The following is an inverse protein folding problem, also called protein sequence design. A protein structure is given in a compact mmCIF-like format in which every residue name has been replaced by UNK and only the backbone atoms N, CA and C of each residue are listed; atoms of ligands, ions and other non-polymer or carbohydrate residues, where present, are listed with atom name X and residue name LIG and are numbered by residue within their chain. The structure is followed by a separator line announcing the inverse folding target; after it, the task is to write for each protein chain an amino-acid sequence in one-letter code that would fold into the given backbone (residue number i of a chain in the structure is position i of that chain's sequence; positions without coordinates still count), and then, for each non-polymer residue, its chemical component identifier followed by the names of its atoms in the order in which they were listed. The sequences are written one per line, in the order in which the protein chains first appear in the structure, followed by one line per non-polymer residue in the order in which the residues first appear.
data_IF_103496452485
#
_entry.id   IF_103496452485
#
_cell.length_a   1.000
_cell.length_b   1.000
_cell.length_c   1.000
_cell.angle_alpha   90.00
_cell.angle_beta   90.00
_cell.angle_gamma   90.00
#
_symmetry.space_group_name_H-M   'P 1'
#
loop_
_entity.id
_entity.type
_entity.pdbx_description
1 polymer ?
#
# COMPACT_ATOMS: atom_id res chain seq x y z
N UNK A 1 -23.78 29.67 -0.30
CA UNK A 1 -23.85 28.16 -0.21
C UNK A 1 -22.51 27.25 -0.36
N UNK A 2 -22.12 26.89 0.69
CA UNK A 2 -20.65 26.33 -0.01
C UNK A 2 -21.32 25.30 0.28
N UNK A 3 -20.78 24.74 -0.96
CA UNK A 3 -21.09 22.81 -1.16
C UNK A 3 -19.67 22.20 -0.59
N UNK A 4 -19.76 21.71 0.75
CA UNK A 4 -19.74 21.27 1.25
C UNK A 4 -19.78 19.06 0.81
N UNK A 5 -18.82 19.40 -0.70
CA UNK A 5 -18.66 17.81 -1.23
C UNK A 5 -17.89 17.32 -0.33
N UNK A 6 -18.15 16.70 0.91
CA UNK A 6 -17.14 15.98 1.13
C UNK A 6 -17.51 14.33 0.15
N UNK A 7 -16.11 14.56 -0.97
CA UNK A 7 -16.35 13.12 -1.41
C UNK A 7 -16.18 11.66 -0.56
N UNK A 8 -17.21 11.14 -0.50
CA UNK A 8 -17.01 10.12 0.27
C UNK A 8 -16.71 9.09 -0.87
N UNK A 9 -16.21 8.26 -0.38
CA UNK A 9 -16.10 6.67 -0.91
C UNK A 9 -17.55 6.05 -0.95
N UNK A 10 -17.21 5.70 -2.72
CA UNK A 10 -18.91 5.37 -3.25
C UNK A 10 -19.30 4.06 -2.69
N UNK A 11 -18.08 3.46 -2.09
CA UNK A 11 -17.91 2.00 -1.81
C UNK A 11 -17.26 1.65 -0.87
N UNK A 12 -16.94 0.26 -0.15
CA UNK A 12 -16.79 -0.32 1.20
C UNK A 12 -15.21 0.28 1.00
N UNK A 13 -14.74 0.79 1.98
CA UNK A 13 -13.55 1.48 2.72
C UNK A 13 -13.01 -0.50 3.05
N UNK A 14 -11.89 -0.78 2.30
CA UNK A 14 -11.27 -1.57 2.45
C UNK A 14 -10.19 -2.21 3.12
N UNK A 15 -9.32 -0.57 3.40
CA UNK A 15 -8.67 -0.62 4.17
C UNK A 15 -7.92 0.79 4.66
N UNK A 16 -7.46 1.09 6.03
CA UNK A 16 -7.03 2.70 6.52
C UNK A 16 -5.74 2.33 6.59
N UNK A 17 -4.63 3.60 6.27
CA UNK A 17 -3.10 3.45 6.82
C UNK A 17 -2.87 4.67 7.39
N UNK A 18 -2.22 4.81 8.80
CA UNK A 18 -1.76 6.00 9.18
C UNK A 18 -0.14 6.55 8.44
N UNK A 19 0.34 7.62 8.30
CA UNK A 19 1.59 7.56 8.02
C UNK A 19 2.31 7.84 9.40
N UNK A 20 4.12 7.55 9.46
CA UNK A 20 4.63 7.60 11.17
C UNK A 20 4.37 8.44 11.82
N UNK A 21 3.99 9.59 11.92
CA UNK A 21 3.63 10.81 12.24
C UNK A 21 2.41 11.11 12.99
N UNK A 22 1.27 10.43 11.78
CA UNK A 22 0.14 10.46 12.00
C UNK A 22 -0.52 11.36 12.04
N UNK A 23 0.28 12.40 10.85
CA UNK A 23 -0.78 13.78 9.85
C UNK A 23 -0.99 13.53 8.82
N UNK A 24 -0.78 12.27 8.20
CA UNK A 24 -1.74 11.94 6.90
C UNK A 24 -2.53 10.38 7.15
N UNK A 25 -3.85 10.28 7.11
CA UNK A 25 -4.38 9.31 6.61
C UNK A 25 -4.62 8.69 5.27
N UNK A 26 -4.12 7.68 4.89
CA UNK A 26 -4.99 7.08 3.58
C UNK A 26 -6.29 5.85 3.88
N UNK A 27 -7.14 6.22 2.84
CA UNK A 27 -7.91 5.11 3.02
C UNK A 27 -8.30 4.53 1.06
N UNK A 28 -8.60 3.61 1.39
CA UNK A 28 -8.86 2.85 0.12
C UNK A 28 -10.06 2.26 -0.16
N UNK A 29 -10.78 2.09 -1.31
CA UNK A 29 -12.59 1.43 -1.41
C UNK A 29 -12.26 0.71 -2.70
N UNK A 30 -12.78 -0.19 -2.96
CA UNK A 30 -13.29 -0.97 -3.56
C UNK A 30 -13.78 -0.08 -5.20
N UNK A 31 -13.85 1.34 -5.04
CA UNK A 31 -14.06 2.21 -6.25
C UNK A 31 -12.56 2.08 -7.13
N UNK A 32 -11.66 1.34 -6.95
CA UNK A 32 -10.19 1.47 -7.22
C UNK A 32 -9.76 3.27 -7.02
N UNK A 33 -10.05 3.79 -5.53
CA UNK A 33 -9.86 4.88 -5.39
C UNK A 33 -8.55 4.55 -3.71
N UNK A 34 -7.49 5.56 -3.94
CA UNK A 34 -6.92 6.06 -2.55
C UNK A 34 -7.56 6.90 -2.72
N UNK A 35 -7.29 7.72 -1.14
CA UNK A 35 -7.83 8.71 -0.76
C UNK A 35 -6.81 9.29 0.27
N UNK A 36 -5.85 10.21 0.33
CA UNK A 36 -4.92 10.81 0.81
C UNK A 36 -5.33 11.80 1.55
N UNK A 37 -5.58 11.53 3.28
CA UNK A 37 -6.00 13.11 3.74
C UNK A 37 -5.17 13.73 4.78
N UNK A 38 -4.95 14.82 5.19
CA UNK A 38 -4.63 15.65 6.54
C UNK A 38 -5.61 15.47 7.35
N UNK A 39 -4.50 14.65 8.64
CA UNK A 39 -5.42 14.54 10.00
C UNK A 39 -4.84 15.09 10.84
N UNK A 40 -5.84 15.45 11.98
CA UNK A 40 -5.48 16.41 13.45
C UNK A 40 -6.39 15.58 14.42
N UNK A 41 -5.71 14.70 15.14
CA UNK A 41 -6.71 14.56 16.47
C UNK A 41 -7.91 15.56 16.94
N UNK A 42 -7.38 16.71 17.32
CA UNK A 42 -7.74 17.39 17.60
C UNK A 42 -8.55 18.88 17.13
N UNK A 43 -8.96 18.86 15.94
CA UNK A 43 -9.46 19.96 14.98
C UNK A 43 -10.94 18.71 14.43
N UNK A 44 -11.90 19.85 14.44
CA UNK A 44 -13.12 18.97 14.19
C UNK A 44 -13.33 19.44 12.79
N UNK A 45 -12.26 20.08 12.11
CA UNK A 45 -12.48 20.28 10.52
C UNK A 45 -10.99 20.53 10.28
N UNK A 46 -10.65 18.96 9.26
CA UNK A 46 -9.51 19.52 8.67
C UNK A 46 -9.30 19.93 7.54
N UNK A 47 -8.22 20.84 7.68
CA UNK A 47 -8.02 21.92 6.04
C UNK A 47 -6.84 21.39 5.01
N UNK A 48 -7.98 20.78 4.48
CA UNK A 48 -7.31 20.85 2.93
C UNK A 48 -6.31 20.29 2.06
N UNK A 49 -5.35 19.32 2.43
CA UNK A 49 -4.64 18.38 2.12
C UNK A 49 -5.13 17.21 1.41
N UNK A 50 -6.26 16.99 0.58
CA UNK A 50 -6.62 15.93 0.34
C UNK A 50 -5.67 15.24 -1.55
N UNK A 51 -5.90 14.29 -1.67
CA UNK A 51 -5.17 13.80 -2.63
C UNK A 51 -6.16 12.50 -3.57
N UNK A 52 -6.64 12.58 -4.30
CA UNK A 52 -7.06 11.41 -4.79
C UNK A 52 -6.04 10.39 -6.35
N UNK A 53 -6.01 9.56 -5.85
CA UNK A 53 -5.51 8.65 -6.40
C UNK A 53 -6.40 7.47 -7.36
N UNK A 54 -6.42 7.58 -8.71
CA UNK A 54 -6.91 6.82 -9.18
C UNK A 54 -6.12 5.29 -9.76
N UNK A 55 -6.59 3.74 -9.57
CA UNK A 55 -5.89 2.55 -9.41
C UNK A 55 -6.58 1.90 -10.99
N UNK A 56 -5.95 1.36 -11.22
CA UNK A 56 -6.46 0.70 -12.89
C UNK A 56 -7.51 -1.03 -11.52
N UNK A 57 -7.37 -1.14 -10.56
CA UNK A 57 -7.59 -2.84 -10.13
C UNK A 57 -7.99 -2.40 -8.29
N UNK A 58 -9.11 -3.19 -7.57
CA UNK A 58 -9.77 -2.68 -6.50
C UNK A 58 -8.18 -2.52 -5.56
N UNK A 59 -8.27 -1.91 -4.43
CA UNK A 59 -6.60 -1.88 -3.80
C UNK A 59 -7.61 -2.39 -2.23
N UNK A 60 -7.07 -3.42 -1.80
CA UNK A 60 -6.97 -3.97 -0.86
C UNK A 60 -6.50 -3.74 0.75
N UNK A 61 -5.28 -3.25 0.56
CA UNK A 61 -4.03 -3.46 1.66
C UNK A 61 -3.46 -1.90 1.48
N UNK A 62 -3.20 -1.77 2.82
CA UNK A 62 -2.49 -0.06 2.79
C UNK A 62 -1.38 0.27 3.98
N UNK A 63 -0.20 0.59 3.60
CA UNK A 63 0.78 0.86 4.45
C UNK A 63 1.71 2.15 4.11
N UNK A 64 2.02 2.85 5.32
CA UNK A 64 2.91 3.96 4.80
C UNK A 64 4.62 3.86 5.27
N UNK A 65 5.53 3.80 4.57
CA UNK A 65 6.51 4.09 5.36
C UNK A 65 7.21 5.97 5.01
N UNK A 66 8.23 5.87 5.88
CA UNK A 66 8.90 7.55 6.01
C UNK A 66 10.42 6.87 5.29
N UNK A 67 10.12 7.76 3.97
CA UNK A 67 11.41 7.73 2.86
C UNK A 67 12.91 8.83 4.04
N UNK A 68 13.35 8.15 5.09
CA UNK A 68 14.66 8.89 6.00
C UNK A 68 15.65 9.94 5.22
N UNK A 69 15.96 9.35 3.98
CA UNK A 69 16.62 10.35 3.47
C UNK A 69 15.78 11.34 2.59
N UNK A 70 14.49 11.28 2.34
CA UNK A 70 13.97 12.57 2.16
C UNK A 70 13.10 13.19 2.74
N UNK A 71 12.59 12.80 3.49
CA UNK A 71 11.58 12.97 4.92
C UNK A 71 10.16 12.86 3.91
N UNK A 72 10.41 12.28 3.08
CA UNK A 72 8.85 12.10 2.51
C UNK A 72 7.82 10.56 3.00
N UNK A 73 6.85 10.99 2.94
CA UNK A 73 5.91 9.51 2.71
C UNK A 73 5.74 8.68 1.80
N UNK A 74 6.36 8.05 1.97
CA UNK A 74 5.58 6.59 0.86
C UNK A 74 4.43 5.65 1.12
N UNK A 75 3.69 5.58 0.15
CA UNK A 75 2.52 4.75 0.36
C UNK A 75 2.38 3.29 -0.53
N UNK A 76 2.64 2.16 0.24
CA UNK A 76 2.46 1.04 -0.97
C UNK A 76 0.78 0.40 -0.32
N UNK A 77 0.25 0.36 -1.81
CA UNK A 77 -0.85 -0.12 -2.27
C UNK A 77 -0.94 -1.50 -2.81
N UNK A 78 -1.93 -2.13 -2.29
CA UNK A 78 -1.93 -3.69 -3.01
C UNK A 78 -3.07 -3.44 -3.83
N UNK A 79 -2.86 -3.60 -5.13
CA UNK A 79 -3.35 -3.17 -6.17
C UNK A 79 -3.59 -4.91 -7.22
N UNK A 80 -5.39 -5.03 -6.81
CA UNK A 80 -5.07 -6.57 -7.64
C UNK A 80 -3.84 -7.16 -7.23
N UNK A 81 -3.12 -8.12 -8.28
CA UNK A 81 -1.95 -9.01 -7.98
C UNK A 81 -0.60 -8.10 -7.52
N UNK A 82 -0.77 -6.96 -7.53
CA UNK A 82 0.49 -6.19 -7.74
C UNK A 82 0.59 -4.99 -6.96
N UNK A 83 1.42 -4.62 -6.94
CA UNK A 83 1.93 -3.65 -5.08
C UNK A 83 2.49 -2.02 -5.97
N UNK A 84 1.86 -0.71 -6.04
CA UNK A 84 2.12 0.10 -6.30
C UNK A 84 2.77 1.07 -5.29
N UNK A 85 3.88 1.67 -5.17
CA UNK A 85 4.73 3.01 -4.60
C UNK A 85 4.38 3.99 -5.00
N UNK A 86 3.66 4.78 -4.12
CA UNK A 86 3.14 6.32 -4.39
C UNK A 86 4.18 7.20 -3.43
N UNK A 87 5.03 8.32 -3.98
CA UNK A 87 5.15 9.03 -3.55
C UNK A 87 4.16 10.44 -3.03
N UNK A 88 3.65 10.00 -1.69
CA UNK A 88 2.54 10.93 -1.27
C UNK A 88 2.50 12.53 -1.12
N UNK A 89 3.82 12.93 -1.53
CA UNK A 89 3.93 14.72 -1.90
C UNK A 89 3.15 14.73 -2.89
N UNK A 90 3.92 14.31 -4.24
CA UNK A 90 2.88 14.56 -5.29
C UNK A 90 1.80 13.60 -5.63
N UNK A 91 1.20 12.82 -4.97
CA UNK A 91 0.27 11.58 -5.49
C UNK A 91 0.99 10.52 -6.73
N UNK A 92 2.14 10.90 -6.60
CA UNK A 92 2.51 10.01 -8.10
C UNK A 92 2.83 8.48 -7.83
N UNK A 93 2.48 7.56 -8.51
CA UNK A 93 3.00 6.22 -8.39
C UNK A 93 4.37 6.00 -9.50
N UNK A 94 5.47 6.28 -8.72
CA UNK A 94 6.47 5.77 -9.39
C UNK A 94 7.33 4.68 -9.15
N UNK A 95 6.51 3.51 -8.52
CA UNK A 95 7.05 2.03 -8.68
C UNK A 95 6.21 0.95 -8.71
N UNK A 96 5.57 0.21 -9.51
CA UNK A 96 5.09 -1.20 -9.21
C UNK A 96 5.73 -2.14 -9.26
N UNK A 97 5.40 -3.30 -8.07
CA UNK A 97 5.95 -4.27 -7.99
C UNK A 97 5.28 -5.36 -8.25
N UNK A 98 5.91 -6.54 -9.65
CA UNK A 98 5.30 -7.59 -9.96
C UNK A 98 5.74 -9.20 -8.84
N UNK A 99 4.71 -10.15 -9.22
CA UNK A 99 4.94 -11.35 -8.78
C UNK A 99 4.35 -12.07 -7.88
N UNK A 100 3.43 -11.18 -7.06
CA UNK A 100 2.29 -12.11 -6.70
C UNK A 100 1.20 -12.66 -7.90
N UNK A 101 0.77 -14.34 -8.04
CA UNK A 101 -0.04 -14.43 -8.55
C UNK A 101 -2.10 -14.45 -8.39
N UNK A 102 -1.64 -13.97 -7.18
CA UNK A 102 -3.07 -13.40 -6.76
C UNK A 102 -3.26 -12.25 -6.04
N UNK A 103 -4.48 -11.89 -5.57
CA UNK A 103 -4.51 -10.98 -5.30
C UNK A 103 -3.97 -10.54 -3.60
N UNK A 104 -3.01 -9.31 -3.40
CA UNK A 104 -2.49 -8.59 -2.50
C UNK A 104 -3.94 -8.62 -1.38
N UNK A 105 -3.50 -9.37 -0.51
CA UNK A 105 -4.38 -9.19 0.89
C UNK A 105 -3.89 -8.27 2.14
N UNK A 106 -2.96 -8.26 2.59
CA UNK A 106 -2.14 -7.37 3.31
C UNK A 106 -0.75 -6.82 2.89
N UNK A 107 -0.59 -5.50 3.70
CA UNK A 107 0.35 -5.12 3.54
C UNK A 107 1.07 -4.53 5.14
N UNK A 108 2.64 -4.45 5.53
CA UNK A 108 3.28 -4.42 6.81
C UNK A 108 4.55 -4.23 6.47
N UNK A 109 5.13 -3.31 7.25
CA UNK A 109 6.23 -2.30 6.79
C UNK A 109 6.60 -2.69 8.70
N UNK A 110 8.08 -2.90 8.65
CA UNK A 110 8.86 -3.07 10.15
C UNK A 110 9.74 -1.86 10.25
N UNK A 111 9.84 -0.87 9.30
CA UNK A 111 10.78 0.42 9.15
C UNK A 111 12.10 -0.17 8.29
N UNK A 112 13.12 0.96 7.70
CA UNK A 112 14.27 1.04 6.97
C UNK A 112 13.67 1.18 5.62
N UNK A 113 14.13 -0.19 5.04
CA UNK A 113 13.48 -0.09 3.55
C UNK A 113 12.50 -1.30 3.55
N UNK A 114 12.55 -2.22 4.28
CA UNK A 114 11.34 -3.64 4.26
C UNK A 114 10.05 -3.39 4.39
N UNK A 115 9.35 -4.07 3.41
CA UNK A 115 7.93 -4.63 3.97
C UNK A 115 7.52 -5.95 3.26
N UNK A 116 6.60 -6.70 3.81
CA UNK A 116 6.20 -7.61 3.72
C UNK A 116 4.65 -7.07 2.89
N UNK A 117 4.29 -8.42 2.14
CA UNK A 117 2.72 -8.70 1.54
C UNK A 117 2.17 -9.89 1.62
N UNK A 118 0.86 -10.28 2.34
CA UNK A 118 -0.01 -11.61 1.56
C UNK A 118 -0.84 -11.82 0.68
N UNK A 119 -0.69 -12.44 0.26
CA UNK A 119 -1.99 -13.04 -1.14
C UNK A 119 -2.93 -14.03 -1.16
N UNK A 120 -3.49 -13.86 -1.89
CA UNK A 120 -4.36 -14.98 -2.64
C UNK A 120 -3.69 -16.75 -3.17
N UNK A 121 -2.28 -15.97 -3.57
CA UNK A 121 -1.70 -17.09 -3.93
C UNK A 121 -0.94 -18.20 -3.04
N UNK A 122 -1.60 -17.51 -1.76
CA UNK A 122 -0.78 -18.43 -0.54
C UNK A 122 0.95 -17.94 -0.49
N UNK A 123 0.82 -17.37 -0.89
CA UNK A 123 2.84 -16.58 -0.53
C UNK A 123 2.53 -15.23 0.14
N UNK A 124 3.55 -15.07 1.27
CA UNK A 124 4.23 -13.95 1.68
C UNK A 124 4.99 -13.61 1.09
N UNK A 125 5.72 -12.73 0.48
CA UNK A 125 6.50 -11.77 -0.23
C UNK A 125 7.51 -10.90 1.07
N UNK A 126 8.49 -10.92 0.84
CA UNK A 126 9.13 -9.83 1.09
C UNK A 126 10.19 -9.05 0.31
N UNK A 127 9.94 -7.48 0.84
CA UNK A 127 10.58 -6.55 -0.33
C UNK A 127 11.51 -5.96 -0.05
N UNK A 128 12.05 -5.46 -0.93
CA UNK A 128 13.65 -4.06 -0.15
C UNK A 128 12.99 -2.83 -1.58
N UNK A 129 12.92 -1.83 -0.69
CA UNK A 129 12.16 -0.67 -1.95
C UNK A 129 13.61 -0.55 -2.35
N UNK A 130 14.56 -0.73 -2.35
CA UNK A 130 15.80 -0.76 -3.29
C UNK A 130 16.35 -1.31 -4.55
N UNK A 131 15.45 -2.50 -4.55
CA UNK A 131 15.23 -3.16 -5.52
C UNK A 131 13.83 -3.46 -6.17
N UNK A 132 14.04 -4.06 -7.38
CA UNK A 132 12.42 -4.72 -7.81
C UNK A 132 11.63 -5.91 -8.02
N UNK A 133 12.48 -6.87 -7.33
CA UNK A 133 11.97 -8.14 -7.10
C UNK A 133 12.33 -7.94 -5.70
N UNK A 134 11.29 -9.41 -5.31
CA UNK A 134 10.96 -9.67 -3.59
C UNK A 134 12.37 -10.59 -3.54
N UNK A 135 12.54 -9.95 -2.61
CA UNK A 135 14.17 -10.84 -1.44
C UNK A 135 13.72 -11.78 -0.89
N UNK A 136 12.60 -12.11 -0.54
CA UNK A 136 12.31 -13.18 -0.18
C UNK A 136 10.94 -13.92 -0.30
N UNK A 137 10.56 -15.11 -0.79
CA UNK A 137 9.45 -15.70 -1.11
C UNK A 137 9.07 -16.64 0.17
N UNK A 138 8.09 -16.73 0.92
CA UNK A 138 7.75 -17.62 1.95
C UNK A 138 6.39 -18.20 1.34
N UNK A 139 6.57 -19.92 1.21
CA UNK A 139 5.44 -20.15 0.08
C UNK A 139 5.18 -21.63 1.69
N UNK A 140 4.45 -21.58 2.30
CA UNK A 140 3.89 -22.59 3.69
C UNK A 140 3.72 -23.48 2.86
N UNK A 141 3.26 -24.12 1.56
CA UNK A 141 2.84 -25.31 1.11
C UNK A 141 4.42 -25.70 -0.02
N UNK A 142 5.32 -25.02 0.21
CA UNK A 142 6.68 -25.55 -0.35
C UNK A 142 7.51 -26.28 0.57
N UNK A 143 7.82 -27.37 0.99
CA UNK A 143 8.12 -27.80 2.07
C UNK A 143 9.79 -27.59 1.93
N UNK A 144 10.56 -27.03 2.74
CA UNK A 144 12.09 -26.95 2.41
C UNK A 144 12.76 -28.20 2.62
N UNK A 145 13.30 -28.24 1.27
CA UNK A 145 14.23 -29.70 1.20
C UNK A 145 13.83 -30.33 -0.32
N UNK A 146 12.71 -29.84 -1.15
CA UNK A 146 12.30 -30.10 -2.14
C UNK A 146 13.59 -29.66 -3.42
N UNK A 147 14.30 -30.69 -3.59
CA UNK A 147 15.31 -30.80 -4.73
C UNK A 147 14.91 -31.45 -5.46
N UNK A 148 14.26 -31.14 -6.38
CA UNK A 148 14.16 -31.72 -7.79
C UNK A 148 15.51 -32.27 -8.53
N UNK A 149 15.94 -33.32 -7.70
CA UNK A 149 17.39 -33.94 -8.88
C UNK A 149 16.07 -34.21 -10.16
N UNK A 150 16.34 -33.84 -11.19
CA UNK A 150 16.26 -34.58 -12.53
C UNK A 150 17.37 -35.19 -12.99
N UNK A 151 17.11 -36.15 -13.76
CA UNK A 151 18.26 -36.74 -14.04
C UNK A 151 19.21 -36.30 -15.46
#
# INVERSE_FOLDING_TARGET
MVSDSCERHKSRITDIAFNPTADLIATCSNENKIELSSFQANLSKSEERRISMSMNEPVRALTFMEDLASHSNILFSGTGCQICITDCSSGTTFRVLKGHKGMVTSLCTWGGCLFASSSADKTIRIWDTRVTEAVRIFDPLTRPGGLLFEM
#
